data_IF_652596382475
#
_entry.id   IF_652596382475
#
_cell.length_a   1.000
_cell.length_b   1.000
_cell.length_c   1.000
_cell.angle_alpha   90.00
_cell.angle_beta   90.00
_cell.angle_gamma   90.00
#
_symmetry.space_group_name_H-M   'P 1'
#
loop_
_entity.id
_entity.type
_entity.pdbx_description
1 polymer ?
#
# COMPACT_ATOMS: atom_id res chain seq x y z
N UNK A 1 -49.59 16.34 -14.33
CA UNK A 1 -48.52 16.37 -15.38
C UNK A 1 -47.72 16.37 -14.66
N UNK A 2 -46.90 15.01 -14.25
CA UNK A 2 -46.06 14.31 -13.54
C UNK A 2 -44.97 13.45 -14.27
N UNK A 3 -44.61 14.03 -15.41
CA UNK A 3 -43.89 12.46 -16.12
C UNK A 3 -42.67 12.47 -15.70
N UNK A 4 -42.06 11.43 -15.35
CA UNK A 4 -40.76 11.26 -14.82
C UNK A 4 -39.57 11.21 -16.03
N UNK A 5 -38.68 12.20 -15.36
CA UNK A 5 -37.37 12.43 -16.00
C UNK A 5 -37.25 11.26 -16.98
N UNK A 6 -36.12 11.07 -17.96
CA UNK A 6 -35.75 9.98 -18.75
C UNK A 6 -34.47 9.65 -18.08
N UNK A 7 -34.43 8.56 -17.94
CA UNK A 7 -33.25 8.07 -17.55
C UNK A 7 -32.31 8.54 -18.41
N UNK A 8 -30.85 8.93 -17.28
CA UNK A 8 -29.57 9.44 -18.07
C UNK A 8 -29.06 8.28 -19.05
N UNK A 9 -28.82 8.73 -20.36
CA UNK A 9 -27.53 7.61 -21.25
C UNK A 9 -26.35 7.16 -20.89
N UNK A 10 -25.96 7.91 -19.87
CA UNK A 10 -24.44 7.85 -18.93
C UNK A 10 -24.90 7.03 -18.02
N UNK A 11 -25.01 6.14 -17.47
CA UNK A 11 -24.59 5.45 -16.22
C UNK A 11 -22.76 5.84 -15.89
N UNK A 12 -22.99 6.75 -14.92
CA UNK A 12 -21.46 7.04 -14.21
C UNK A 12 -20.75 5.41 -13.59
N UNK A 13 -19.96 5.21 -14.35
CA UNK A 13 -19.25 3.65 -13.72
C UNK A 13 -19.00 3.94 -12.04
N UNK A 14 -19.15 3.06 -11.44
CA UNK A 14 -18.35 3.17 -9.75
C UNK A 14 -16.93 3.52 -10.09
N UNK A 15 -16.41 4.52 -8.90
CA UNK A 15 -14.78 5.07 -9.12
C UNK A 15 -14.11 3.34 -8.47
N UNK A 16 -13.22 3.13 -9.23
CA UNK A 16 -12.35 2.37 -8.47
C UNK A 16 -11.74 2.19 -7.49
N UNK A 17 -11.90 1.75 -6.39
CA UNK A 17 -11.32 1.78 -4.88
C UNK A 17 -10.00 1.68 -5.31
N UNK A 18 -8.95 2.28 -4.13
CA UNK A 18 -7.41 1.95 -4.36
C UNK A 18 -7.02 1.39 -3.47
N UNK A 19 -6.30 0.28 -3.50
CA UNK A 19 -6.04 -0.64 -3.02
C UNK A 19 -4.66 -1.04 -1.79
N UNK A 20 -4.59 0.72 -1.65
CA UNK A 20 -3.52 0.92 -0.76
C UNK A 20 -4.17 1.73 0.30
N UNK A 21 -4.93 2.29 0.32
CA UNK A 21 -6.36 3.46 1.47
C UNK A 21 -7.66 2.80 1.19
N UNK A 22 -8.14 2.07 0.39
CA UNK A 22 -9.26 1.68 0.57
C UNK A 22 -10.86 2.82 0.10
N UNK A 23 -9.66 4.07 -0.50
CA UNK A 23 -10.98 4.77 -1.01
C UNK A 23 -11.09 5.31 -2.83
N UNK A 24 -11.83 5.57 -2.63
CA UNK A 24 -12.11 5.87 -4.38
C UNK A 24 -11.34 6.47 -4.83
N UNK A 25 -10.48 6.11 -6.26
CA UNK A 25 -9.32 6.92 -7.08
C UNK A 25 -10.35 7.11 -8.42
N UNK A 26 -9.56 8.26 -8.23
CA UNK A 26 -9.76 9.28 -9.57
C UNK A 26 -8.88 8.95 -10.85
N UNK A 27 -7.68 7.50 -10.91
CA UNK A 27 -6.41 7.63 -11.59
C UNK A 27 -7.27 6.43 -12.14
N UNK A 28 -6.85 6.54 -13.89
CA UNK A 28 -7.72 5.08 -14.62
C UNK A 28 -7.17 3.81 -14.14
N UNK A 29 -6.02 3.50 -13.73
CA UNK A 29 -5.44 2.43 -12.94
C UNK A 29 -6.02 2.43 -11.73
N UNK A 30 -7.12 3.18 -10.68
CA UNK A 30 -7.65 2.68 -9.62
C UNK A 30 -6.42 3.13 -9.09
N UNK A 31 -5.16 3.69 -8.28
CA UNK A 31 -4.09 3.50 -7.72
C UNK A 31 -3.91 5.60 -7.45
N UNK A 32 -4.42 5.98 -6.52
CA UNK A 32 -3.35 7.49 -5.97
C UNK A 32 -2.39 7.38 -6.55
N UNK A 33 -2.06 8.93 -6.70
CA UNK A 33 -0.65 9.31 -7.41
C UNK A 33 0.40 8.83 -5.83
N UNK A 34 -0.73 9.69 -4.73
CA UNK A 34 0.64 9.07 -3.40
C UNK A 34 0.98 7.87 -3.07
N UNK A 35 -0.21 7.03 -3.34
CA UNK A 35 -0.44 5.56 -3.01
C UNK A 35 0.67 4.44 -3.97
N UNK A 36 0.72 5.02 -5.18
CA UNK A 36 1.54 4.98 -6.03
C UNK A 36 3.12 4.23 -5.68
N UNK A 37 3.52 5.17 -5.10
CA UNK A 37 5.27 4.81 -4.24
C UNK A 37 5.17 3.62 -3.45
N UNK A 38 4.22 4.05 -2.22
CA UNK A 38 4.14 3.06 -1.17
C UNK A 38 3.46 1.51 -2.12
N UNK A 39 2.66 1.48 -2.80
CA UNK A 39 2.69 0.30 -3.70
C UNK A 39 4.15 -0.54 -4.13
N UNK A 40 4.89 0.27 -4.96
CA UNK A 40 6.35 0.08 -5.46
C UNK A 40 7.07 -0.12 -4.66
N UNK A 41 7.38 0.18 -2.96
CA UNK A 41 8.19 0.10 -2.22
C UNK A 41 7.65 -1.26 -1.56
N UNK A 42 6.16 -1.90 -1.44
CA UNK A 42 6.57 -2.94 -1.00
C UNK A 42 6.98 -4.20 -1.29
N UNK A 43 7.11 -4.75 -2.28
CA UNK A 43 8.22 -5.56 -2.80
C UNK A 43 9.62 -5.54 -2.18
N UNK A 44 9.95 -4.49 -1.74
CA UNK A 44 11.08 -4.08 -1.67
C UNK A 44 11.34 -4.02 -0.09
N UNK A 45 9.91 -3.58 0.88
CA UNK A 45 10.14 -3.43 2.29
C UNK A 45 9.90 -5.34 2.70
N UNK A 46 9.56 -6.24 1.91
CA UNK A 46 9.43 -7.51 1.92
C UNK A 46 10.35 -8.34 1.76
N UNK A 47 11.03 -7.72 1.14
CA UNK A 47 12.84 -8.61 1.06
C UNK A 47 13.27 -8.33 2.36
N UNK A 48 13.48 -6.73 2.48
CA UNK A 48 14.40 -6.36 3.56
C UNK A 48 14.26 -6.76 5.17
N UNK A 49 12.12 -6.93 5.12
CA UNK A 49 11.58 -7.96 6.13
C UNK A 49 12.29 -9.20 6.54
N UNK A 50 12.23 -9.80 5.39
CA UNK A 50 13.41 -11.48 5.44
C UNK A 50 14.50 -11.49 5.51
N UNK A 51 15.36 -11.04 5.33
CA UNK A 51 16.74 -10.44 5.43
C UNK A 51 16.88 -10.30 6.75
N UNK A 52 15.80 -9.04 7.29
CA UNK A 52 16.16 -9.31 8.59
C UNK A 52 15.69 -9.97 10.16
N UNK A 53 14.82 -10.46 9.46
CA UNK A 53 14.30 -11.68 10.07
C UNK A 53 15.36 -12.86 10.01
N UNK A 54 15.79 -13.43 8.76
CA UNK A 54 17.05 -14.21 8.57
C UNK A 54 18.36 -13.89 9.56
N UNK A 55 18.29 -12.29 9.50
CA UNK A 55 19.87 -11.71 9.92
C UNK A 55 20.20 -11.57 11.80
N UNK A 56 18.09 -11.64 12.30
CA UNK A 56 17.74 -12.23 13.89
C UNK A 56 17.88 -13.24 13.98
N UNK A 57 17.84 -13.99 13.03
CA UNK A 57 17.57 -15.69 13.29
C UNK A 57 19.11 -16.24 13.76
N UNK A 58 20.07 -15.74 13.10
CA UNK A 58 21.46 -15.46 13.34
C UNK A 58 22.11 -15.48 14.56
N UNK A 59 22.37 -16.27 15.55
CA UNK A 59 22.73 -16.22 17.04
C UNK A 59 23.80 -15.10 17.48
N UNK A 60 23.59 -14.62 18.47
CA UNK A 60 23.95 -13.73 19.24
C UNK A 60 26.27 -14.07 19.29
N UNK A 61 26.83 -13.66 18.50
CA UNK A 61 28.27 -13.56 18.88
C UNK A 61 28.00 -12.24 19.85
N UNK A 62 27.74 -12.41 21.06
CA UNK A 62 27.47 -11.60 22.18
C UNK A 62 28.91 -11.70 22.35
N UNK A 63 29.77 -10.35 22.07
CA UNK A 63 30.89 -9.61 22.73
C UNK A 63 30.34 -8.55 23.53
N UNK A 64 29.62 -8.74 24.33
CA UNK A 64 29.31 -7.87 26.04
C UNK A 64 31.06 -6.82 25.60
N UNK A 65 31.05 -5.89 25.20
CA UNK A 65 32.28 -4.49 25.40
C UNK A 65 31.78 -3.93 26.90
N UNK A 66 32.90 -4.77 27.44
CA UNK A 66 32.84 -4.48 29.24
C UNK A 66 33.46 -3.08 29.16
N UNK A 67 33.20 -2.41 30.03
CA UNK A 67 33.22 -1.14 30.85
C UNK A 67 35.18 -0.98 31.26
N UNK A 68 35.77 0.24 30.79
CA UNK A 68 37.03 0.58 30.71
C UNK A 68 36.23 2.11 31.56
N UNK A 69 36.57 1.89 32.63
CA UNK A 69 37.01 2.78 33.58
C UNK A 69 37.54 3.89 33.42
#
# INVERSE_FOLDING_TARGET
MSEKKPLPLIRNASPKTCPVCGHPSYSGNGIHPQCNGTQADKKRREKRAAEARDAAIAPDGGETHADVT
#
